data_IF_819241773326
#
_entry.id   IF_819241773326
#
_cell.length_a   1.000
_cell.length_b   1.000
_cell.length_c   1.000
_cell.angle_alpha   90.00
_cell.angle_beta   90.00
_cell.angle_gamma   90.00
#
_symmetry.space_group_name_H-M   'P 1'
#
loop_
_entity.id
_entity.type
_entity.pdbx_description
1 polymer ?
#
# COMPACT_ATOMS: atom_id res chain seq x y z
N UNK A 1 28.17 53.54 7.30
CA UNK A 1 26.55 53.39 7.16
C UNK A 1 25.93 52.45 7.89
N UNK A 2 25.24 53.54 8.70
CA UNK A 2 24.61 52.32 9.60
C UNK A 2 22.88 52.21 8.99
N UNK A 3 22.43 51.09 8.77
CA UNK A 3 21.77 50.60 8.25
C UNK A 3 20.79 51.47 9.51
N UNK A 4 19.72 52.62 9.46
CA UNK A 4 18.54 52.50 9.99
C UNK A 4 17.47 51.65 10.67
N UNK A 5 17.21 51.98 11.61
CA UNK A 5 15.96 50.92 12.42
C UNK A 5 14.71 50.95 11.65
N UNK A 6 14.68 51.72 11.54
CA UNK A 6 13.43 51.96 10.54
C UNK A 6 13.25 51.61 9.02
N UNK A 7 14.53 51.36 8.09
CA UNK A 7 14.74 50.71 7.08
C UNK A 7 14.04 48.84 7.18
N UNK A 8 14.71 48.20 8.78
CA UNK A 8 14.58 46.66 8.98
C UNK A 8 13.36 46.40 9.33
N UNK A 9 12.79 47.67 10.12
CA UNK A 9 11.90 47.49 10.60
C UNK A 9 10.58 47.10 9.65
N UNK A 10 10.63 48.24 7.93
CA UNK A 10 9.75 48.64 6.90
C UNK A 10 10.35 47.39 6.27
N UNK A 11 11.24 46.50 6.22
CA UNK A 11 11.23 45.06 5.46
C UNK A 11 10.87 44.12 5.98
N UNK A 12 11.03 44.20 7.38
CA UNK A 12 9.84 43.01 8.22
C UNK A 12 8.61 43.03 8.11
N UNK A 13 8.14 44.50 7.87
CA UNK A 13 6.43 44.74 7.79
C UNK A 13 6.46 44.21 6.31
N UNK A 14 7.08 44.22 5.69
CA UNK A 14 6.62 44.20 3.99
C UNK A 14 7.06 42.60 4.11
N UNK A 15 7.80 42.19 4.37
CA UNK A 15 7.98 40.19 4.58
C UNK A 15 6.55 39.61 5.16
N UNK A 16 6.41 40.24 6.22
CA UNK A 16 5.19 39.53 7.05
C UNK A 16 4.16 39.76 5.92
N UNK A 17 3.89 41.01 5.05
CA UNK A 17 2.53 41.18 4.22
C UNK A 17 2.63 40.09 3.05
N UNK A 18 3.81 39.80 2.90
CA UNK A 18 3.86 38.87 1.60
C UNK A 18 3.86 37.40 2.09
N UNK A 19 4.11 37.44 3.37
CA UNK A 19 3.48 36.09 3.93
C UNK A 19 1.90 35.76 3.89
N UNK A 20 1.08 36.48 3.37
CA UNK A 20 -0.12 36.16 3.32
C UNK A 20 -0.56 35.85 2.20
N UNK A 21 0.10 34.32 1.92
CA UNK A 21 -0.35 33.09 1.24
C UNK A 21 -1.44 32.52 1.76
N UNK A 22 -2.68 32.67 1.25
CA UNK A 22 -3.24 31.55 1.89
C UNK A 22 -2.88 29.92 1.54
N UNK A 23 -2.66 29.42 3.22
CA UNK A 23 -1.74 28.15 3.39
C UNK A 23 -3.08 27.35 3.18
N UNK A 24 -3.19 26.61 1.89
CA UNK A 24 -4.51 25.91 1.94
C UNK A 24 -3.28 24.44 3.38
N UNK A 25 -4.32 24.83 4.38
CA UNK A 25 -3.80 24.30 5.65
C UNK A 25 -3.04 22.85 5.43
N UNK A 26 -2.53 22.14 4.41
CA UNK A 26 -1.75 21.40 4.35
C UNK A 26 -0.78 21.20 5.77
N UNK A 27 -1.90 20.51 7.05
CA UNK A 27 -0.25 20.12 8.02
C UNK A 27 0.37 19.77 7.46
N UNK A 28 1.65 20.56 8.05
CA UNK A 28 3.06 20.14 7.51
C UNK A 28 3.78 20.24 8.73
N UNK A 29 4.38 18.88 9.00
CA UNK A 29 5.30 18.62 10.09
C UNK A 29 6.78 18.19 9.40
N UNK A 30 7.68 18.07 10.38
CA UNK A 30 9.17 17.97 10.24
C UNK A 30 10.09 16.57 10.36
N UNK A 31 10.16 15.97 10.00
CA UNK A 31 10.92 14.54 10.73
C UNK A 31 11.82 14.61 11.54
N UNK A 32 11.60 14.47 12.79
CA UNK A 32 12.55 14.48 14.00
C UNK A 32 13.60 13.09 13.71
N UNK A 33 13.21 11.79 13.73
CA UNK A 33 13.83 10.79 13.75
C UNK A 33 13.43 9.70 12.58
N UNK A 34 14.37 9.30 12.32
CA UNK A 34 13.93 8.24 10.86
C UNK A 34 15.21 7.20 11.17
N UNK A 35 14.44 5.70 10.53
CA UNK A 35 15.15 4.67 11.27
C UNK A 35 14.40 3.46 10.70
N UNK A 36 14.64 2.65 10.36
CA UNK A 36 14.09 1.05 10.14
C UNK A 36 12.77 0.90 9.68
N UNK A 37 12.43 2.13 8.39
CA UNK A 37 11.38 2.17 7.71
C UNK A 37 10.16 3.12 8.61
N UNK A 38 10.96 3.68 9.89
CA UNK A 38 9.56 4.42 10.80
C UNK A 38 10.25 5.62 11.05
N UNK A 39 9.45 6.91 10.88
CA UNK A 39 9.84 8.27 11.02
C UNK A 39 9.27 8.60 11.81
N UNK A 40 9.53 9.58 12.93
CA UNK A 40 8.88 10.16 13.80
C UNK A 40 9.32 11.86 13.63
N UNK A 41 7.51 11.95 13.61
CA UNK A 41 7.42 13.56 12.85
C UNK A 41 7.07 14.62 13.98
N UNK A 42 7.58 15.91 14.07
CA UNK A 42 6.92 16.96 14.90
C UNK A 42 5.86 17.88 14.15
N UNK A 43 4.75 18.12 14.85
CA UNK A 43 3.73 18.77 14.22
C UNK A 43 2.60 17.68 13.50
N UNK A 44 1.93 17.77 12.37
CA UNK A 44 1.21 17.15 11.88
C UNK A 44 -0.34 16.95 13.18
N UNK A 45 -0.63 17.97 13.64
CA UNK A 45 -1.74 17.82 14.34
C UNK A 45 -3.28 17.87 13.97
N UNK A 46 -3.23 18.12 12.61
CA UNK A 46 -4.49 17.28 12.09
C UNK A 46 -4.36 16.40 11.24
N UNK A 47 -3.44 15.63 11.58
CA UNK A 47 -3.27 14.14 10.75
C UNK A 47 -4.48 12.80 11.36
N UNK A 48 -5.12 12.40 10.58
CA UNK A 48 -6.01 11.26 11.55
C UNK A 48 -4.84 10.02 11.41
N UNK A 49 -5.32 8.91 12.33
CA UNK A 49 -4.99 7.69 12.25
C UNK A 49 -5.16 7.01 10.73
N UNK A 50 -3.92 5.98 10.33
CA UNK A 50 -4.14 5.63 8.76
C UNK A 50 -3.90 6.77 7.94
N UNK A 51 -3.86 7.88 8.12
CA UNK A 51 -3.68 8.69 6.91
C UNK A 51 -2.82 8.97 6.34
N UNK A 52 -2.35 9.13 4.79
CA UNK A 52 -1.39 8.82 3.61
C UNK A 52 -1.05 9.67 4.18
N UNK A 53 0.63 9.88 4.00
CA UNK A 53 1.68 11.32 4.34
C UNK A 53 2.53 11.26 3.36
N UNK A 54 2.78 12.08 2.90
CA UNK A 54 3.79 12.71 1.63
C UNK A 54 5.57 12.91 2.21
N UNK A 55 6.23 12.41 2.32
CA UNK A 55 7.34 12.89 2.90
C UNK A 55 8.15 13.62 0.97
N UNK A 56 8.99 14.41 1.26
CA UNK A 56 9.94 15.02 0.63
C UNK A 56 10.31 13.97 -0.52
N UNK A 57 10.52 14.22 -1.77
CA UNK A 57 10.55 13.43 -2.97
C UNK A 57 9.48 12.61 -3.31
N UNK A 58 8.42 12.60 -2.68
CA UNK A 58 7.09 11.51 -3.41
C UNK A 58 7.28 10.14 -2.83
N UNK A 59 8.01 10.15 -1.91
CA UNK A 59 7.53 9.28 -0.90
C UNK A 59 6.71 8.81 0.09
N UNK A 60 5.91 7.71 0.08
CA UNK A 60 4.65 7.80 0.91
C UNK A 60 4.75 7.27 2.56
N UNK A 61 4.17 7.68 3.33
CA UNK A 61 3.85 6.93 4.23
C UNK A 61 2.45 6.84 5.06
N UNK A 62 2.23 6.56 6.27
CA UNK A 62 1.06 5.76 6.81
C UNK A 62 1.46 6.41 8.12
N UNK A 63 0.96 7.61 8.19
CA UNK A 63 0.66 8.21 10.22
C UNK A 63 -0.03 7.00 11.22
N UNK A 64 0.43 6.32 11.47
CA UNK A 64 0.00 5.01 12.81
C UNK A 64 0.10 5.70 13.91
N UNK A 65 1.15 6.11 15.07
CA UNK A 65 1.06 6.60 15.99
C UNK A 65 0.37 7.89 16.22
N UNK A 66 -0.72 8.43 16.96
CA UNK A 66 -0.74 9.62 17.22
C UNK A 66 -0.53 10.34 18.61
N UNK A 67 0.61 11.13 18.80
CA UNK A 67 1.04 11.54 20.24
C UNK A 67 0.51 13.10 19.87
N UNK A 68 0.43 13.87 21.05
CA UNK A 68 0.37 15.42 21.47
C UNK A 68 0.84 16.08 20.45
N UNK A 69 2.03 16.32 20.52
CA UNK A 69 2.86 16.82 19.50
C UNK A 69 3.84 16.39 18.31
N UNK A 70 3.45 14.96 18.09
CA UNK A 70 4.65 13.94 17.32
C UNK A 70 3.41 13.08 16.48
N UNK A 71 3.90 12.22 15.61
CA UNK A 71 3.37 11.56 14.62
C UNK A 71 3.99 10.51 14.29
N UNK A 72 4.07 9.49 15.22
CA UNK A 72 4.88 8.12 14.11
C UNK A 72 4.20 7.51 12.92
N UNK A 73 5.09 7.72 12.34
CA UNK A 73 4.62 7.21 10.59
C UNK A 73 5.46 5.70 10.14
N UNK A 74 4.47 5.24 9.44
CA UNK A 74 5.68 4.22 8.85
C UNK A 74 5.89 4.22 7.14
N UNK A 75 7.13 4.53 6.71
CA UNK A 75 7.55 4.55 5.20
C UNK A 75 7.20 3.66 4.52
N UNK A 76 6.22 3.74 3.48
CA UNK A 76 5.54 2.60 2.62
C UNK A 76 6.64 2.85 1.40
N UNK A 77 7.93 2.78 1.12
CA UNK A 77 9.00 2.94 0.05
C UNK A 77 10.31 3.34 0.62
N UNK A 78 11.28 3.53 -0.64
CA UNK A 78 12.84 3.81 -0.07
C UNK A 78 12.97 4.51 1.19
N UNK A 79 13.57 4.70 1.95
CA UNK A 79 13.24 5.83 3.19
C UNK A 79 14.72 5.60 3.21
N UNK A 80 15.70 5.63 2.18
CA UNK A 80 17.24 6.09 2.95
C UNK A 80 17.49 7.22 2.44
N UNK A 81 16.41 8.28 1.55
CA UNK A 81 16.50 9.43 1.15
C UNK A 81 16.26 10.25 2.10
N UNK A 82 15.16 9.80 3.28
CA UNK A 82 14.48 10.60 4.10
C UNK A 82 15.59 11.43 5.26
N UNK A 83 15.66 12.45 5.97
CA UNK A 83 16.70 12.59 6.87
C UNK A 83 15.76 13.30 7.87
N UNK A 84 16.18 13.23 8.91
CA UNK A 84 15.91 14.40 9.88
C UNK A 84 15.61 15.75 9.20
N UNK A 85 14.60 16.26 9.88
CA UNK A 85 14.61 18.05 9.10
C UNK A 85 13.89 17.80 8.24
N UNK A 86 13.66 16.77 7.11
CA UNK A 86 12.36 16.58 5.80
C UNK A 86 11.47 17.36 6.31
N UNK A 87 10.72 17.77 5.27
CA UNK A 87 8.98 17.98 5.42
C UNK A 87 7.73 16.74 5.28
N UNK A 88 7.04 16.71 5.77
CA UNK A 88 6.10 16.19 5.65
C UNK A 88 4.91 16.54 5.48
N UNK A 89 3.75 15.95 4.71
CA UNK A 89 2.32 17.05 4.38
C UNK A 89 1.27 15.48 4.78
N UNK A 90 0.59 16.05 5.49
CA UNK A 90 -1.00 15.51 5.42
C UNK A 90 -1.37 15.55 3.71
N UNK A 91 -2.54 14.65 3.72
CA UNK A 91 -2.84 14.32 2.60
C UNK A 91 -4.43 14.65 2.19
N UNK A 92 -4.71 14.54 3.20
CA UNK A 92 -6.16 14.35 4.01
C UNK A 92 -7.26 13.53 3.45
N UNK A 93 -6.20 12.11 3.39
CA UNK A 93 -6.95 10.95 2.72
C UNK A 93 -6.23 9.68 3.50
N UNK A 94 -7.12 8.98 4.03
CA UNK A 94 -7.28 8.03 4.39
C UNK A 94 -6.69 6.44 3.88
N UNK A 95 -5.46 5.50 4.13
CA UNK A 95 -4.84 4.86 3.24
C UNK A 95 -5.62 3.96 2.59
N UNK A 96 -6.25 3.89 1.41
CA UNK A 96 -6.68 3.75 0.21
C UNK A 96 -6.55 2.82 -0.64
N UNK A 97 -6.85 1.69 -1.80
CA UNK A 97 -6.74 1.35 -2.76
C UNK A 97 -7.68 1.09 -3.90
N UNK A 98 -7.15 1.04 -5.53
CA UNK A 98 -8.23 0.79 -6.20
C UNK A 98 -8.72 -0.52 -6.02
N UNK A 99 -10.02 -0.73 -6.57
CA UNK A 99 -10.62 -1.54 -6.10
C UNK A 99 -11.46 -1.68 -7.66
N UNK A 100 -12.06 -3.22 -8.28
CA UNK A 100 -12.91 -3.19 -9.03
C UNK A 100 -11.98 -3.93 -10.27
N UNK A 101 -13.13 -4.60 -11.20
CA UNK A 101 -12.56 -5.17 -12.39
C UNK A 101 -11.45 -4.36 -12.80
N UNK A 102 -11.17 -3.23 -13.09
CA UNK A 102 -10.09 -2.70 -13.47
C UNK A 102 -8.16 -3.39 -13.09
N UNK A 103 -8.70 -3.79 -12.26
CA UNK A 103 -7.31 -4.35 -11.26
C UNK A 103 -7.30 -5.83 -12.33
N UNK A 104 -8.62 -6.27 -12.68
CA UNK A 104 -8.37 -7.89 -13.32
C UNK A 104 -7.34 -7.83 -14.25
N UNK A 105 -5.81 -8.43 -14.42
CA UNK A 105 -5.15 -9.27 -15.03
C UNK A 105 -4.05 -7.58 -15.12
N UNK A 106 -3.81 -7.28 -13.69
CA UNK A 106 -3.42 -6.11 -13.12
C UNK A 106 -1.78 -6.80 -12.40
N UNK A 107 -0.92 -6.16 -12.51
CA UNK A 107 0.21 -6.15 -11.15
C UNK A 107 0.49 -5.11 -10.70
N UNK A 108 -0.10 -5.06 -9.15
CA UNK A 108 0.25 -3.62 -8.60
C UNK A 108 0.86 -4.28 -7.15
N UNK A 109 1.64 -2.64 -6.68
CA UNK A 109 2.35 -2.64 -5.58
C UNK A 109 1.42 -2.94 -4.71
N UNK A 110 1.29 -2.71 -3.06
CA UNK A 110 0.68 -2.43 -1.97
C UNK A 110 -0.35 -1.34 -1.95
N UNK A 111 0.28 -0.16 -2.34
CA UNK A 111 -0.36 0.77 -2.83
C UNK A 111 -1.78 0.93 -3.67
N UNK A 112 -1.63 0.02 -4.80
CA UNK A 112 -2.13 -0.58 -5.65
C UNK A 112 -1.89 0.86 -6.93
N UNK A 113 -0.88 0.61 -6.90
CA UNK A 113 0.01 1.47 -7.93
C UNK A 113 0.81 0.29 -9.42
N UNK A 114 0.31 0.13 -10.39
CA UNK A 114 1.04 -0.89 -11.54
C UNK A 114 2.17 -0.72 -11.40
N UNK A 115 2.66 -2.07 -11.32
CA UNK A 115 4.52 -2.47 -11.65
C UNK A 115 4.58 -3.47 -12.87
N UNK A 116 3.11 -3.54 -13.98
CA UNK A 116 3.22 -4.49 -14.69
C UNK A 116 3.87 -3.99 -15.99
N UNK A 117 4.41 -2.75 -16.25
CA UNK A 117 4.15 -1.92 -17.40
C UNK A 117 3.00 -1.52 -18.25
N UNK A 118 1.74 -1.68 -17.93
CA UNK A 118 0.71 -1.59 -18.59
C UNK A 118 -0.01 -0.10 -18.68
N UNK A 119 0.71 0.55 -17.58
CA UNK A 119 0.49 1.99 -17.68
C UNK A 119 -1.05 2.51 -16.85
N UNK A 120 -1.11 3.17 -16.24
CA UNK A 120 -2.13 3.72 -14.82
C UNK A 120 -3.11 2.89 -15.12
N UNK A 121 -4.12 2.59 -13.82
CA UNK A 121 -5.36 2.14 -13.60
C UNK A 121 -6.46 2.82 -13.55
N UNK A 122 -7.05 2.97 -14.48
CA UNK A 122 -8.49 3.67 -14.63
C UNK A 122 -9.58 3.17 -14.18
N UNK A 123 -9.71 3.97 -12.51
CA UNK A 123 -10.92 3.49 -11.68
C UNK A 123 -10.99 4.49 -11.06
N UNK A 124 -12.61 4.69 -10.78
CA UNK A 124 -13.17 5.83 -9.60
C UNK A 124 -13.48 5.12 -8.49
N UNK A 125 -13.36 3.79 -8.41
CA UNK A 125 -13.62 2.92 -6.87
C UNK A 125 -12.31 2.91 -6.34
N UNK A 126 -12.48 3.30 -4.93
CA UNK A 126 -11.53 2.92 -3.86
C UNK A 126 -12.02 2.36 -2.97
N UNK A 127 -11.24 2.01 -2.20
CA UNK A 127 -11.57 1.24 -0.51
C UNK A 127 -10.52 1.20 0.30
N UNK A 128 -10.53 1.58 1.52
CA UNK A 128 -9.78 1.90 2.59
C UNK A 128 -8.93 0.33 2.99
N UNK A 129 -8.00 0.19 3.16
CA UNK A 129 -7.01 -1.13 3.39
C UNK A 129 -7.26 -1.62 4.47
N UNK A 130 -7.90 -0.89 5.87
CA UNK A 130 -7.92 -1.58 6.93
C UNK A 130 -9.41 -1.70 6.85
N UNK A 131 -9.62 -3.05 6.77
CA UNK A 131 -11.64 -3.43 6.91
C UNK A 131 -11.35 -4.46 8.02
N UNK A 132 -12.37 -4.69 8.73
CA UNK A 132 -13.06 -5.78 9.55
C UNK A 132 -13.27 -6.57 8.62
N UNK A 133 -12.77 -8.00 8.52
CA UNK A 133 -13.47 -9.09 8.12
C UNK A 133 -14.47 -9.86 8.93
N UNK A 134 -15.40 -10.27 7.74
CA UNK A 134 -16.37 -10.48 7.99
C UNK A 134 -16.09 -12.01 9.05
N UNK A 135 -16.82 -12.04 10.14
CA UNK A 135 -17.00 -12.94 11.30
C UNK A 135 -18.11 -14.31 10.43
N UNK A 136 -17.42 -15.43 11.15
CA UNK A 136 -17.97 -17.02 11.31
C UNK A 136 -19.31 -16.62 10.66
N UNK A 137 -20.20 -16.13 11.06
CA UNK A 137 -21.34 -16.11 11.25
C UNK A 137 -22.17 -15.74 9.54
N UNK A 138 -21.37 -14.69 8.98
CA UNK A 138 -21.83 -14.00 7.56
C UNK A 138 -20.79 -14.84 6.61
N UNK A 139 -20.04 -15.98 6.83
CA UNK A 139 -19.85 -16.59 6.16
C UNK A 139 -20.01 -17.80 5.12
N UNK A 140 -20.84 -18.18 4.07
CA UNK A 140 -21.07 -19.24 3.67
C UNK A 140 -19.95 -20.79 4.13
N UNK A 141 -20.47 -21.69 4.24
CA UNK A 141 -20.05 -23.03 4.15
C UNK A 141 -19.20 -23.32 3.50
N UNK A 142 -18.27 -23.73 3.42
CA UNK A 142 -17.41 -24.68 2.39
C UNK A 142 -17.93 -25.71 1.80
N UNK A 143 -18.81 -25.83 1.15
CA UNK A 143 -18.98 -26.86 0.30
C UNK A 143 -19.18 -27.41 -1.05
N UNK A 144 -18.35 -26.66 -1.93
CA UNK A 144 -18.00 -26.80 -3.30
C UNK A 144 -16.63 -26.88 -3.46
N UNK A 145 -16.34 -28.27 -3.67
CA UNK A 145 -14.94 -28.74 -4.47
C UNK A 145 -14.11 -27.70 -5.03
N UNK A 146 -12.99 -27.30 -4.91
CA UNK A 146 -11.85 -26.52 -5.48
C UNK A 146 -11.30 -27.68 -6.59
N UNK A 147 -11.13 -27.78 -7.89
CA UNK A 147 -10.60 -28.62 -8.98
C UNK A 147 -9.04 -27.88 -9.23
N UNK A 148 -8.28 -28.77 -8.18
CA UNK A 148 -6.93 -28.35 -8.19
C UNK A 148 -6.43 -28.83 -9.73
N UNK A 149 -6.76 -30.03 -10.26
CA UNK A 149 -5.80 -30.46 -11.45
C UNK A 149 -5.25 -31.80 -10.78
N UNK A 150 -4.82 -31.42 -9.95
CA UNK A 150 -3.19 -32.10 -9.37
C UNK A 150 -4.90 -34.13 -8.65
N UNK A 151 -4.40 -35.01 -9.85
CA UNK A 151 -5.30 -35.93 -8.99
C UNK A 151 -5.11 -36.47 -7.74
N UNK A 152 -3.68 -36.60 -7.05
CA UNK A 152 -3.54 -36.95 -5.67
C UNK A 152 -4.27 -36.23 -5.18
N UNK A 153 -4.86 -35.12 -5.17
CA UNK A 153 -5.47 -33.88 -4.08
C UNK A 153 -7.01 -33.69 -4.50
N UNK A 154 -6.91 -34.17 -5.55
CA UNK A 154 -9.05 -34.05 -5.88
C UNK A 154 -9.50 -35.83 -5.69
N UNK A 155 -8.58 -36.70 -5.68
CA UNK A 155 -8.96 -37.63 -5.25
C UNK A 155 -9.16 -37.82 -3.90
N UNK A 156 -8.16 -37.36 -2.91
CA UNK A 156 -7.81 -38.38 -1.55
C UNK A 156 -7.61 -37.08 -0.59
N UNK A 157 -7.66 -35.74 -0.47
CA UNK A 157 -7.34 -34.72 -0.06
C UNK A 157 -8.59 -33.57 -0.64
N UNK A 158 -9.26 -33.25 -0.65
CA UNK A 158 -10.01 -32.45 -1.89
C UNK A 158 -10.15 -31.02 -1.14
N UNK A 159 -9.67 -30.25 -1.77
CA UNK A 159 -9.78 -29.08 -1.66
C UNK A 159 -11.23 -27.76 -1.44
N UNK A 160 -11.54 -27.77 -0.51
CA UNK A 160 -13.50 -26.82 -0.86
C UNK A 160 -13.03 -25.25 -1.19
N UNK A 161 -13.62 -24.59 -1.79
CA UNK A 161 -13.79 -23.49 -2.21
C UNK A 161 -13.93 -22.22 -1.19
N UNK A 162 -13.21 -20.90 -0.96
CA UNK A 162 -13.01 -21.17 0.76
C UNK A 162 -12.25 -21.08 1.49
N UNK A 163 -11.78 -22.58 1.44
CA UNK A 163 -10.86 -23.34 2.31
C UNK A 163 -9.78 -22.74 2.28
N UNK A 164 -8.81 -22.50 3.73
CA UNK A 164 -7.58 -22.35 4.29
C UNK A 164 -6.80 -23.35 3.94
N UNK A 165 -5.93 -23.28 3.46
CA UNK A 165 -4.71 -24.35 3.50
C UNK A 165 -3.51 -23.76 3.31
N UNK A 166 -2.49 -24.80 3.83
CA UNK A 166 -1.49 -24.57 4.12
C UNK A 166 -0.03 -25.37 3.34
N UNK A 167 0.49 -24.95 2.56
CA UNK A 167 1.52 -26.11 1.34
C UNK A 167 2.48 -25.59 1.92
N UNK A 168 3.26 -26.77 2.85
CA UNK A 168 4.79 -27.07 3.49
C UNK A 168 5.55 -27.79 2.38
N UNK A 169 6.98 -27.42 2.84
CA UNK A 169 7.76 -28.67 2.16
C UNK A 169 8.94 -27.50 1.77
N UNK A 170 10.32 -28.72 2.07
CA UNK A 170 11.89 -27.71 2.00
C UNK A 170 11.99 -26.97 0.52
N UNK A 171 12.95 -26.31 0.29
CA UNK A 171 13.01 -26.23 -0.91
C UNK A 171 13.07 -26.62 -2.22
N UNK A 172 12.56 -26.10 -3.41
CA UNK A 172 12.88 -26.75 -4.33
C UNK A 172 11.29 -27.85 -4.71
N UNK A 173 10.72 -28.63 -3.71
CA UNK A 173 9.36 -29.13 -3.64
C UNK A 173 8.28 -28.72 -4.78
N UNK A 174 8.39 -27.98 -5.54
CA UNK A 174 7.04 -27.74 -6.29
C UNK A 174 5.49 -26.87 -5.62
N UNK A 175 6.28 -26.37 -4.19
CA UNK A 175 5.51 -25.47 -3.75
C UNK A 175 4.32 -24.78 -4.32
N UNK A 176 5.52 -23.73 -5.16
CA UNK A 176 4.58 -22.52 -5.97
C UNK A 176 4.05 -23.45 -7.59
N UNK A 177 4.60 -24.27 -7.83
CA UNK A 177 4.07 -25.29 -9.16
C UNK A 177 2.54 -25.26 -8.60
N UNK A 178 2.49 -26.25 -7.50
CA UNK A 178 1.02 -26.87 -7.30
C UNK A 178 -0.15 -25.49 -7.15
N UNK A 179 0.53 -24.12 -6.33
CA UNK A 179 -0.56 -23.28 -6.20
C UNK A 179 -0.67 -22.84 -7.90
N UNK A 180 0.25 -22.97 -8.85
CA UNK A 180 0.59 -22.18 -9.91
C UNK A 180 -0.73 -23.29 -10.82
N UNK A 181 -0.19 -24.75 -11.51
CA UNK A 181 -1.07 -25.26 -11.53
C UNK A 181 -2.72 -25.38 -11.05
N UNK A 182 -3.14 -25.13 -9.82
CA UNK A 182 -4.32 -24.84 -9.32
C UNK A 182 -5.24 -23.88 -9.79
N UNK A 183 -4.36 -22.62 -10.10
CA UNK A 183 -5.20 -21.46 -11.10
C UNK A 183 -5.28 -21.37 -11.89
N UNK A 184 -4.21 -22.19 -12.91
CA UNK A 184 -4.29 -22.32 -14.35
C UNK A 184 -5.27 -23.29 -14.60
N UNK A 185 -5.71 -23.98 -14.07
CA UNK A 185 -6.64 -25.29 -14.08
C UNK A 185 -8.29 -24.61 -13.57
N UNK A 186 -8.20 -23.26 -12.75
CA UNK A 186 -9.61 -22.56 -13.06
C UNK A 186 -10.06 -21.70 -14.05
N UNK A 187 -9.49 -21.69 -15.37
CA UNK A 187 -9.76 -21.14 -16.52
C UNK A 187 -11.12 -21.79 -16.94
N UNK A 188 -12.00 -20.76 -16.74
CA UNK A 188 -13.34 -21.13 -17.65
C UNK A 188 -14.73 -21.74 -16.20
N UNK A 189 -13.87 -21.67 -14.96
CA UNK A 189 -14.35 -22.00 -13.61
C UNK A 189 -15.12 -20.53 -12.87
N UNK A 190 -15.19 -19.49 -13.81
CA UNK A 190 -15.82 -17.99 -13.02
C UNK A 190 -15.32 -17.55 -11.87
N UNK A 191 -14.48 -18.14 -11.89
CA UNK A 191 -13.11 -17.77 -10.75
C UNK A 191 -11.83 -16.77 -10.77
N UNK A 192 -12.53 -15.41 -9.53
CA UNK A 192 -11.03 -14.72 -9.76
C UNK A 192 -10.32 -14.90 -8.53
N UNK A 193 -9.18 -15.59 -9.03
CA UNK A 193 -7.73 -15.58 -7.92
C UNK A 193 -7.17 -14.79 -8.02
N UNK A 194 -6.71 -13.98 -6.76
CA UNK A 194 -5.39 -12.70 -6.44
C UNK A 194 -4.39 -13.55 -5.68
N UNK A 195 -3.31 -13.51 -6.46
CA UNK A 195 -1.20 -14.03 -5.45
C UNK A 195 -0.91 -12.99 -5.06
N UNK A 196 -0.96 -12.91 -3.85
CA UNK A 196 0.00 -12.07 -3.46
C UNK A 196 1.67 -12.71 -2.69
N UNK A 197 2.47 -11.96 -3.38
CA UNK A 197 3.81 -12.02 -3.47
C UNK A 197 4.64 -11.29 -2.30
N UNK A 198 5.44 -11.94 -1.51
CA UNK A 198 6.30 -10.85 -0.68
C UNK A 198 7.63 -11.45 -0.47
N UNK A 199 8.57 -10.56 0.10
CA UNK A 199 9.70 -10.46 0.01
C UNK A 199 10.78 -10.41 -1.67
N UNK A 200 11.67 -11.49 -1.36
CA UNK A 200 12.63 -12.28 -2.73
C UNK A 200 11.55 -12.27 -3.89
N UNK A 201 10.61 -12.82 -3.82
CA UNK A 201 9.80 -13.48 -4.46
C UNK A 201 8.71 -12.32 -5.41
N UNK A 202 8.51 -11.25 -4.92
CA UNK A 202 7.71 -9.85 -5.28
C UNK A 202 8.37 -9.88 -7.07
N UNK A 203 9.82 -10.16 -7.10
CA UNK A 203 9.69 -10.05 -8.54
C UNK A 203 9.62 -11.02 -9.62
N UNK A 204 8.81 -12.50 -8.82
CA UNK A 204 8.45 -13.34 -9.51
C UNK A 204 7.22 -13.10 -10.02
N UNK A 205 6.33 -12.25 -9.59
CA UNK A 205 4.83 -12.11 -9.34
C UNK A 205 4.38 -11.67 -10.71
N UNK A 206 5.27 -11.02 -11.60
CA UNK A 206 4.73 -10.69 -13.48
C UNK A 206 4.36 -11.61 -14.18
N UNK A 207 5.82 -12.70 -13.95
CA UNK A 207 5.74 -13.98 -14.76
C UNK A 207 4.25 -14.82 -14.41
N UNK A 208 4.36 -15.02 -13.56
CA UNK A 208 3.08 -15.92 -13.25
C UNK A 208 1.94 -15.31 -13.47
N UNK A 209 1.65 -13.93 -13.84
CA UNK A 209 0.61 -13.50 -14.06
C UNK A 209 0.55 -13.58 -15.65
N UNK A 210 1.63 -13.39 -16.04
CA UNK A 210 2.13 -13.53 -17.90
C UNK A 210 1.49 -14.98 -18.41
N UNK A 211 1.86 -16.02 -17.50
CA UNK A 211 1.67 -17.49 -18.07
C UNK A 211 -0.28 -18.04 -17.64
N UNK A 212 -1.11 -16.96 -16.45
CA UNK A 212 -2.24 -17.41 -16.76
C UNK A 212 -3.45 -16.91 -17.36
N UNK A 213 -2.61 -15.81 -18.20
CA UNK A 213 -3.73 -15.21 -19.01
C UNK A 213 -2.92 -15.34 -20.55
N UNK A 214 -2.21 -15.94 -20.91
CA UNK A 214 -1.21 -15.98 -21.98
C UNK A 214 -1.43 -17.24 -22.97
N UNK A 215 -2.87 -17.96 -22.23
CA UNK A 215 -3.37 -19.04 -23.27
C UNK A 215 -5.05 -19.27 -23.80
#
# INVERSE_FOLDING_TARGET
MGIKSEEISSLIKKRIKDFDVPILAADVGIVTEVGDGIAQIYGLKGAQALELLEFKGGTKGVAFNLEEDSVGAIILGPFEEIKEGDEVRTTGKIMQVPVGEALVGRVVNPLGEPIDGKGPIETTKFAPIEKVAPGVITRQPVDTPLQTGIKAIDAMIPIGRGQRELILGDRQTGKTANALDTIINQKGQGLIWIQFASGKRAATGPHAAAHAHGQ
#
